data_IF_483952320326
#
_entry.id   IF_483952320326
#
_cell.length_a   1.000
_cell.length_b   1.000
_cell.length_c   1.000
_cell.angle_alpha   90.00
_cell.angle_beta   90.00
_cell.angle_gamma   90.00
#
_symmetry.space_group_name_H-M   'P 1'
#
loop_
_entity.id
_entity.type
_entity.pdbx_description
1 polymer ?
#
# COMPACT_ATOMS: atom_id res chain seq x y z
N UNK A 1 20.25 9.16 21.51
CA UNK A 1 19.00 8.69 20.40
C UNK A 1 17.77 8.91 20.66
N UNK A 2 17.03 9.66 19.34
CA UNK A 2 15.84 9.81 18.85
C UNK A 2 14.87 9.35 17.99
N UNK A 3 13.81 8.66 18.63
CA UNK A 3 13.00 8.61 16.88
C UNK A 3 12.15 9.81 16.64
N UNK A 4 12.36 10.40 15.46
CA UNK A 4 12.07 11.71 14.79
C UNK A 4 10.55 11.77 14.26
N UNK A 5 10.43 10.43 13.75
CA UNK A 5 8.84 9.91 13.14
C UNK A 5 9.35 8.95 12.72
N UNK A 6 7.37 7.79 12.07
CA UNK A 6 7.41 6.78 11.84
C UNK A 6 6.63 6.74 11.09
N UNK A 7 6.67 5.90 10.12
CA UNK A 7 6.10 5.85 8.64
C UNK A 7 6.05 4.09 8.42
N UNK A 8 4.04 4.29 8.00
CA UNK A 8 3.56 2.81 8.06
C UNK A 8 3.84 2.95 6.02
N UNK A 9 3.78 2.07 5.18
CA UNK A 9 3.54 1.84 4.07
C UNK A 9 2.75 0.29 3.99
N UNK A 10 1.34 0.27 4.13
CA UNK A 10 0.32 -0.43 4.19
C UNK A 10 0.30 -1.30 2.71
N UNK A 11 0.46 -0.20 1.91
CA UNK A 11 0.33 -0.65 0.11
C UNK A 11 2.20 -0.57 -0.43
N UNK A 12 2.84 -2.06 -0.64
CA UNK A 12 3.62 -1.69 -1.19
C UNK A 12 3.50 -1.16 -2.49
N UNK A 13 4.61 -0.14 -2.77
CA UNK A 13 4.62 0.67 -4.38
C UNK A 13 3.78 2.11 -4.27
N UNK A 14 3.27 2.61 -3.00
CA UNK A 14 2.49 3.66 -2.53
C UNK A 14 3.13 4.57 -1.56
N UNK A 15 2.95 5.84 -1.84
CA UNK A 15 3.41 6.71 -0.24
C UNK A 15 2.38 6.03 1.14
N UNK A 16 3.07 6.42 2.22
CA UNK A 16 2.68 5.65 3.30
C UNK A 16 2.29 6.92 4.09
N UNK A 17 1.60 6.78 5.53
CA UNK A 17 0.98 6.90 6.43
C UNK A 17 2.43 7.87 7.89
N UNK A 18 2.51 8.28 8.75
CA UNK A 18 2.96 9.19 9.41
C UNK A 18 2.10 9.12 10.59
N UNK A 19 2.91 7.90 11.61
CA UNK A 19 2.52 7.74 12.80
C UNK A 19 2.78 8.16 14.11
N UNK A 20 2.05 8.37 15.00
CA UNK A 20 2.54 8.67 16.33
C UNK A 20 3.43 7.67 17.16
N UNK A 21 2.71 6.57 16.93
CA UNK A 21 2.96 5.34 17.72
C UNK A 21 2.45 3.99 17.21
N UNK A 22 3.85 2.99 17.06
CA UNK A 22 2.96 1.47 16.06
C UNK A 22 3.73 0.93 16.91
N UNK A 23 3.14 -0.76 16.93
CA UNK A 23 3.78 -1.76 17.62
C UNK A 23 4.70 -2.75 16.61
N UNK A 24 5.68 -2.51 17.14
CA UNK A 24 6.49 -3.66 16.09
C UNK A 24 6.87 -5.11 16.76
N UNK A 25 6.48 -5.95 15.47
CA UNK A 25 6.14 -7.39 15.95
C UNK A 25 7.40 -8.11 14.98
N UNK A 26 7.09 -9.31 14.92
CA UNK A 26 8.64 -10.19 14.30
C UNK A 26 8.84 -10.07 13.51
N UNK A 27 7.20 -9.28 12.31
CA UNK A 27 7.93 -9.04 11.09
C UNK A 27 8.02 -7.43 10.76
N UNK A 28 8.07 -6.72 11.51
CA UNK A 28 8.42 -5.42 11.44
C UNK A 28 6.91 -4.66 11.84
N UNK A 29 6.81 -3.16 11.47
CA UNK A 29 5.57 -2.80 12.09
C UNK A 29 4.47 -3.34 11.36
N UNK A 30 3.48 -3.52 12.71
CA UNK A 30 1.88 -3.76 12.48
C UNK A 30 1.48 -3.03 11.51
N UNK A 31 0.69 -4.04 10.48
CA UNK A 31 0.04 -3.20 9.30
C UNK A 31 0.95 -3.00 7.80
N UNK A 32 2.44 -2.59 8.29
CA UNK A 32 3.48 -2.70 7.19
C UNK A 32 3.08 -3.24 6.35
N UNK A 33 2.88 -2.94 4.88
CA UNK A 33 3.25 -3.98 3.39
C UNK A 33 2.30 -5.16 3.27
N UNK A 34 1.33 -4.68 3.89
CA UNK A 34 0.26 -6.31 3.63
C UNK A 34 -0.67 -6.45 2.74
N UNK A 35 -0.74 -5.08 1.64
CA UNK A 35 -1.27 -4.79 0.46
C UNK A 35 -0.06 -5.07 -0.72
N UNK A 36 -0.25 -5.33 -1.86
CA UNK A 36 0.87 -4.71 -2.84
C UNK A 36 -0.12 -5.04 -4.33
N UNK A 37 0.52 -4.48 -5.39
CA UNK A 37 0.11 -4.18 -6.97
C UNK A 37 0.93 -5.51 -7.05
N UNK A 38 -0.09 -6.78 -7.93
CA UNK A 38 0.32 -7.79 -8.68
C UNK A 38 0.21 -7.49 -10.25
N UNK A 39 0.88 -7.58 -11.24
CA UNK A 39 0.52 -7.44 -12.63
C UNK A 39 -0.32 -8.73 -13.01
N UNK A 40 -0.37 -8.60 -14.28
CA UNK A 40 -1.17 -9.41 -15.60
C UNK A 40 -0.89 -10.49 -15.14
N UNK A 41 0.94 -11.02 -15.28
CA UNK A 41 1.38 -12.33 -15.20
C UNK A 41 1.62 -12.75 -13.34
N UNK A 42 0.94 -12.25 -12.71
CA UNK A 42 1.54 -12.29 -11.24
C UNK A 42 2.34 -12.07 -10.50
N UNK A 43 3.69 -10.73 -11.54
CA UNK A 43 4.54 -10.19 -10.97
C UNK A 43 4.21 -9.10 -9.77
N UNK A 44 4.76 -8.78 -8.89
CA UNK A 44 5.12 -7.49 -8.25
C UNK A 44 5.23 -6.53 -9.22
N UNK A 45 4.07 -5.24 -8.67
CA UNK A 45 4.79 -4.04 -9.68
C UNK A 45 5.21 -3.57 -8.39
N UNK A 46 6.01 -2.56 -8.94
CA UNK A 46 6.89 -1.36 -7.81
C UNK A 46 7.06 -0.78 -8.61
N UNK A 47 6.99 0.96 -8.05
CA UNK A 47 7.50 2.37 -7.97
C UNK A 47 8.62 2.54 -9.29
N UNK A 48 9.64 2.28 -8.67
CA UNK A 48 10.50 1.88 -9.55
C UNK A 48 10.01 1.80 -11.35
N UNK A 49 9.65 1.46 -11.60
CA UNK A 49 9.03 1.08 -12.93
C UNK A 49 7.71 1.46 -13.51
N UNK A 50 6.80 1.91 -12.53
CA UNK A 50 5.79 2.50 -12.17
C UNK A 50 4.82 3.26 -11.68
N UNK A 51 5.88 4.82 -11.30
CA UNK A 51 6.50 5.85 -10.84
C UNK A 51 5.05 6.79 -10.24
N UNK A 52 3.53 6.51 -11.02
CA UNK A 52 2.57 7.55 -10.82
C UNK A 52 1.83 6.84 -9.64
N UNK A 53 2.59 5.33 -9.18
CA UNK A 53 1.99 4.85 -7.74
C UNK A 53 2.25 5.74 -6.89
N UNK A 54 3.38 6.50 -6.68
CA UNK A 54 3.73 7.71 -5.56
C UNK A 54 2.96 8.52 -5.43
N UNK A 55 2.04 8.62 -6.25
CA UNK A 55 0.80 9.94 -6.11
C UNK A 55 -0.08 9.43 -4.96
N UNK A 56 -0.22 8.26 -5.06
CA UNK A 56 -1.28 7.42 -4.00
C UNK A 56 -0.89 7.21 -3.24
N UNK A 57 -1.98 7.28 -1.62
CA UNK A 57 -1.13 7.23 -0.74
C UNK A 57 -1.80 5.99 0.06
N UNK A 58 -1.42 5.00 0.55
CA UNK A 58 -1.54 3.48 1.68
C UNK A 58 -1.88 4.62 3.12
N UNK A 59 -2.57 3.99 3.87
CA UNK A 59 -3.14 3.97 4.71
C UNK A 59 -3.60 2.73 5.52
N UNK A 60 -3.73 2.60 6.83
CA UNK A 60 -4.49 2.28 7.61
C UNK A 60 -6.15 3.22 8.42
N UNK A 61 -7.41 2.64 8.65
CA UNK A 61 -8.38 3.35 9.05
C UNK A 61 -8.68 2.83 10.55
N UNK A 62 -8.98 3.35 11.70
CA UNK A 62 -9.51 2.92 12.95
C UNK A 62 -9.87 1.50 13.30
N UNK A 63 -10.25 0.66 12.05
CA UNK A 63 -10.22 -1.03 12.19
C UNK A 63 -9.16 -1.65 11.69
N UNK A 64 -7.94 -0.86 11.42
CA UNK A 64 -6.63 -1.82 10.56
C UNK A 64 -7.09 -2.35 9.28
N UNK A 65 -7.96 -1.63 8.28
CA UNK A 65 -7.90 -2.24 6.79
C UNK A 65 -7.25 -1.30 6.24
N UNK A 66 -6.80 -1.68 5.25
CA UNK A 66 -6.17 -0.88 4.52
C UNK A 66 -6.93 -0.13 3.16
N UNK A 67 -6.46 1.51 3.30
CA UNK A 67 -6.93 2.48 2.18
C UNK A 67 -6.20 2.87 1.05
N UNK A 68 -6.67 3.44 0.36
CA UNK A 68 -5.91 3.91 -1.03
C UNK A 68 -6.43 5.55 -0.99
N UNK A 69 -5.66 6.14 -0.66
CA UNK A 69 -6.33 7.53 -1.11
C UNK A 69 -7.58 7.81 0.02
N UNK A 70 -8.18 7.09 0.80
CA UNK A 70 -9.32 7.21 1.65
C UNK A 70 -9.97 6.40 1.88
N UNK A 71 -10.22 5.49 0.11
CA UNK A 71 -11.01 4.36 -0.42
C UNK A 71 -11.07 3.01 -0.18
N UNK A 72 -11.49 2.17 0.47
CA UNK A 72 -10.67 0.80 0.63
C UNK A 72 -10.52 -0.09 -0.53
N UNK A 73 -9.27 -0.11 -0.06
CA UNK A 73 -8.26 -0.80 -1.09
C UNK A 73 -8.68 -1.73 -1.91
N UNK A 74 -9.77 -2.30 -1.80
CA UNK A 74 -10.23 -3.86 -3.14
C UNK A 74 -11.81 -3.02 -3.07
N UNK A 75 -11.76 -1.22 -3.61
CA UNK A 75 -12.78 -1.09 -3.78
C UNK A 75 -12.48 -0.70 -5.72
N UNK A 76 -13.72 -0.73 -6.59
CA UNK A 76 -13.81 -0.84 -7.88
C UNK A 76 -13.12 0.46 -8.55
N UNK A 77 -13.17 1.91 -7.49
CA UNK A 77 -12.37 3.11 -8.05
C UNK A 77 -10.65 2.33 -7.92
N UNK A 78 -10.61 2.16 -7.17
CA UNK A 78 -9.12 1.79 -6.71
C UNK A 78 -8.38 0.80 -7.42
N UNK A 79 -8.98 -0.20 -7.40
CA UNK A 79 -9.00 -1.20 -8.75
C UNK A 79 -8.83 -0.72 -10.58
N UNK A 80 -9.19 0.52 -10.27
CA UNK A 80 -9.58 1.14 -11.78
C UNK A 80 -8.32 1.62 -11.77
N UNK A 81 -7.67 2.87 -10.65
CA UNK A 81 -6.26 3.34 -10.73
C UNK A 81 -5.23 2.25 -10.62
N UNK A 82 -5.35 1.55 -10.27
CA UNK A 82 -4.04 0.37 -10.46
C UNK A 82 -4.14 -0.28 -12.01
N UNK A 83 -5.00 -0.67 -12.36
CA UNK A 83 -5.08 -0.86 -14.12
C UNK A 83 -4.87 0.25 -15.13
N UNK A 84 -4.95 1.32 -14.21
CA UNK A 84 -5.14 2.85 -14.83
C UNK A 84 -3.60 3.03 -14.97
N UNK A 85 -2.81 3.03 -14.29
CA UNK A 85 -1.16 2.46 -14.07
C UNK A 85 -0.04 1.47 -14.51
N UNK A 86 -0.58 0.16 -13.52
CA UNK A 86 -0.08 -1.10 -14.24
C UNK A 86 -0.34 -1.94 -15.40
N UNK A 87 -1.83 -1.50 -16.10
CA UNK A 87 -1.92 -2.00 -17.09
C UNK A 87 -3.03 -2.99 -17.27
N UNK A 88 -3.84 -3.14 -17.95
CA UNK A 88 -5.17 -4.50 -17.64
C UNK A 88 -4.40 -6.02 -17.21
N UNK A 89 -5.32 -6.44 -15.89
CA UNK A 89 -4.82 -7.60 -15.24
C UNK A 89 -4.60 -7.18 -13.84
N UNK A 90 -3.73 -5.89 -13.94
CA UNK A 90 -3.67 -5.75 -12.81
C UNK A 90 -4.67 -5.93 -11.23
N UNK A 91 -4.11 -5.85 -9.91
CA UNK A 91 -4.63 -6.15 -9.54
C UNK A 91 -4.24 -5.46 -7.79
N UNK A 92 -5.10 -5.40 -6.97
CA UNK A 92 -3.90 -5.46 -5.69
C UNK A 92 -4.65 -6.64 -4.58
N UNK A 93 -3.62 -6.88 -4.03
CA UNK A 93 -3.42 -8.59 -3.57
C UNK A 93 -2.89 -8.17 -2.27
N UNK A 94 -3.73 -8.75 -1.40
CA UNK A 94 -3.48 -9.28 0.48
C UNK A 94 -1.99 -10.01 0.65
N UNK A 95 -0.95 -10.06 0.87
CA UNK A 95 -0.09 -10.77 1.36
C UNK A 95 -0.89 -11.92 2.28
N UNK A 96 -0.79 -13.35 1.70
CA UNK A 96 -0.79 -14.44 2.72
C UNK A 96 -0.05 -14.74 3.92
#
# INVERSE_FOLDING_TARGET
MKVTEIWRYPVKTMAGERLQQVEVGSLGLAGDRIVHVQGARGQVVTSRTHPRFLGHHGSLDAEGLVRVDGRPWNSPEVAADVVAIAGPGAKLVHYA
#
